data_IF_337216712253
#
_entry.id   IF_337216712253
#
_cell.length_a   1.000
_cell.length_b   1.000
_cell.length_c   1.000
_cell.angle_alpha   90.00
_cell.angle_beta   90.00
_cell.angle_gamma   90.00
#
_symmetry.space_group_name_H-M   'P 1'
#
loop_
_entity.id
_entity.type
_entity.pdbx_description
1 polymer ?
#
# COMPACT_ATOMS: atom_id res chain seq x y z
N UNK A 1 2.33 -33.84 35.18
CA UNK A 1 1.39 -33.41 34.14
C UNK A 1 2.15 -32.47 32.94
N UNK A 2 3.34 -33.20 32.27
CA UNK A 2 4.38 -32.40 31.43
C UNK A 2 3.62 -31.52 30.39
N UNK A 3 3.88 -29.66 30.52
CA UNK A 3 2.98 -29.04 29.56
C UNK A 3 4.13 -29.14 28.66
N UNK A 4 3.69 -29.46 27.60
CA UNK A 4 4.11 -29.28 26.37
C UNK A 4 4.13 -28.07 25.85
N UNK A 5 5.65 -28.11 25.53
CA UNK A 5 6.07 -27.05 25.19
C UNK A 5 5.73 -26.18 23.87
N UNK A 6 5.14 -25.74 23.05
CA UNK A 6 4.84 -25.25 21.80
C UNK A 6 5.69 -25.66 20.86
N UNK A 7 5.57 -26.60 19.40
CA UNK A 7 5.82 -26.92 18.79
C UNK A 7 6.80 -25.89 18.14
N UNK A 8 8.19 -26.24 17.84
CA UNK A 8 8.77 -24.82 17.35
C UNK A 8 8.24 -24.46 15.78
N UNK A 9 7.85 -23.36 15.66
CA UNK A 9 7.28 -22.96 14.20
C UNK A 9 8.22 -23.27 13.10
N UNK A 10 7.39 -24.20 11.99
CA UNK A 10 7.83 -25.24 11.26
C UNK A 10 9.17 -23.69 10.34
N UNK A 11 10.14 -24.11 10.51
CA UNK A 11 11.02 -23.33 9.64
C UNK A 11 11.29 -23.78 8.17
N UNK A 12 10.73 -23.43 7.43
CA UNK A 12 10.58 -24.51 5.93
C UNK A 12 12.02 -25.58 5.53
N UNK A 13 11.27 -27.00 5.37
CA UNK A 13 12.36 -28.31 5.07
C UNK A 13 13.17 -27.42 4.06
N UNK A 14 14.27 -27.37 4.11
CA UNK A 14 14.79 -26.50 2.72
C UNK A 14 15.46 -27.12 1.86
N UNK A 15 15.13 -28.57 1.96
CA UNK A 15 15.06 -29.72 0.60
C UNK A 15 13.36 -29.36 -0.07
N UNK A 16 12.17 -28.74 0.46
CA UNK A 16 11.10 -28.28 0.21
C UNK A 16 11.41 -27.59 -1.29
N UNK A 17 9.78 -27.56 -1.66
CA UNK A 17 9.76 -26.62 -2.65
C UNK A 17 9.35 -25.31 -1.96
N UNK A 18 9.33 -25.74 -0.96
CA UNK A 18 8.36 -23.96 -0.31
C UNK A 18 9.49 -23.30 0.42
N UNK A 19 10.38 -24.08 0.96
CA UNK A 19 12.02 -23.61 1.45
C UNK A 19 12.89 -22.84 0.74
N UNK A 20 12.58 -23.78 -0.88
CA UNK A 20 13.34 -22.99 -1.93
C UNK A 20 12.70 -22.02 -1.98
N UNK A 21 11.71 -21.92 -2.76
CA UNK A 21 10.65 -20.60 -2.97
C UNK A 21 10.95 -19.41 -1.45
N UNK A 22 10.92 -19.69 -0.64
CA UNK A 22 11.25 -18.57 0.65
C UNK A 22 12.66 -18.18 0.49
N UNK A 23 13.60 -19.29 0.13
CA UNK A 23 15.18 -18.54 -0.53
C UNK A 23 15.09 -17.87 -1.28
N UNK A 24 14.35 -18.05 -2.74
CA UNK A 24 14.37 -17.11 -3.52
C UNK A 24 13.72 -15.45 -3.57
N UNK A 25 12.86 -15.87 -2.62
CA UNK A 25 12.41 -14.48 -2.54
C UNK A 25 13.10 -13.72 -1.44
N UNK A 26 13.35 -14.08 -0.67
CA UNK A 26 14.38 -13.59 0.11
C UNK A 26 16.08 -13.25 -0.10
N UNK A 27 16.26 -14.34 -1.13
CA UNK A 27 17.53 -13.67 -1.94
C UNK A 27 17.48 -12.20 -2.38
N UNK A 28 18.88 -11.46 -1.67
CA UNK A 28 19.45 -9.89 -2.29
C UNK A 28 18.87 -9.73 -4.02
N UNK A 29 19.33 -10.74 -4.40
CA UNK A 29 18.86 -10.62 -5.97
C UNK A 29 17.79 -10.39 -6.45
N UNK A 30 16.98 -10.98 -6.00
CA UNK A 30 15.32 -10.75 -6.17
C UNK A 30 14.69 -9.91 -5.77
N UNK A 31 15.39 -9.56 -4.40
CA UNK A 31 14.90 -7.97 -4.02
C UNK A 31 15.07 -6.89 -4.24
N UNK A 32 16.52 -6.80 -5.43
CA UNK A 32 17.19 -6.17 -6.01
C UNK A 32 16.71 -5.71 -6.86
N UNK A 33 15.94 -7.01 -7.95
CA UNK A 33 15.27 -6.88 -9.36
C UNK A 33 13.58 -6.58 -9.30
N UNK A 34 12.96 -6.86 -7.96
CA UNK A 34 11.67 -6.24 -7.82
C UNK A 34 11.96 -4.27 -7.47
N UNK A 35 12.80 -4.48 -7.02
CA UNK A 35 13.48 -2.40 -6.62
C UNK A 35 13.24 -2.11 -8.07
N UNK A 36 14.05 -2.57 -9.19
CA UNK A 36 14.25 -2.07 -10.02
C UNK A 36 13.27 -1.85 -11.26
N UNK A 37 12.10 -3.60 -10.98
CA UNK A 37 10.93 -3.05 -11.52
C UNK A 37 10.08 -2.27 -11.28
N UNK A 38 10.01 -2.19 -9.85
CA UNK A 38 9.02 -0.66 -8.97
C UNK A 38 9.65 0.85 -9.46
N UNK A 39 10.94 0.57 -9.37
CA UNK A 39 11.67 2.24 -10.21
C UNK A 39 11.26 2.54 -11.80
N UNK A 40 11.11 1.31 -12.77
CA UNK A 40 10.94 1.34 -13.87
C UNK A 40 9.27 2.13 -14.13
N UNK A 41 8.42 1.41 -13.48
CA UNK A 41 7.10 0.87 -13.17
C UNK A 41 7.05 2.72 -12.53
N UNK A 42 7.68 2.99 -11.81
CA UNK A 42 7.07 4.98 -11.76
C UNK A 42 7.69 5.52 -12.63
N UNK A 43 8.97 5.49 -13.36
CA UNK A 43 8.98 6.24 -14.69
C UNK A 43 7.98 5.80 -15.74
N UNK A 44 7.28 5.13 -15.62
CA UNK A 44 6.51 4.25 -17.14
C UNK A 44 5.21 5.32 -16.34
N UNK A 45 4.88 5.45 -15.39
CA UNK A 45 3.62 5.92 -14.82
C UNK A 45 3.35 7.84 -14.86
N UNK A 46 5.19 8.51 -14.71
CA UNK A 46 4.90 9.35 -15.13
C UNK A 46 5.03 9.98 -16.53
N UNK A 47 5.52 9.26 -17.46
CA UNK A 47 5.49 8.99 -18.68
C UNK A 47 4.13 8.98 -19.12
N UNK A 48 3.17 7.59 -18.97
CA UNK A 48 1.67 7.77 -19.17
C UNK A 48 1.02 9.29 -18.70
N UNK A 49 1.45 10.26 -17.93
CA UNK A 49 1.00 11.75 -17.90
C UNK A 49 1.06 12.08 -18.85
N UNK A 50 2.21 12.10 -19.82
CA UNK A 50 2.25 13.00 -20.59
C UNK A 50 1.82 12.55 -22.08
N UNK A 51 0.74 13.83 -22.63
CA UNK A 51 0.05 12.92 -24.03
C UNK A 51 1.40 13.02 -24.76
N UNK A 52 2.25 13.81 -24.92
CA UNK A 52 3.15 13.57 -25.67
C UNK A 52 4.16 12.39 -25.78
N UNK A 53 4.32 11.66 -24.67
CA UNK A 53 4.98 10.46 -24.86
C UNK A 53 4.16 9.09 -24.62
N UNK A 54 2.21 9.47 -24.52
CA UNK A 54 1.63 8.76 -24.65
C UNK A 54 1.67 8.53 -26.47
N UNK A 55 1.64 9.52 -26.98
CA UNK A 55 1.31 9.46 -28.42
C UNK A 55 2.67 8.91 -29.04
N UNK A 56 3.66 8.83 -28.77
CA UNK A 56 5.14 8.23 -29.06
C UNK A 56 5.22 7.29 -28.57
N UNK A 57 4.71 6.63 -27.13
CA UNK A 57 5.03 5.32 -26.85
C UNK A 57 3.83 4.52 -26.20
N UNK A 58 2.48 5.25 -26.12
CA UNK A 58 1.72 4.95 -24.75
C UNK A 58 1.46 3.36 -25.16
N UNK A 59 1.11 2.49 -26.45
CA UNK A 59 1.49 1.14 -25.95
C UNK A 59 2.14 0.16 -25.49
N UNK A 60 3.24 0.94 -25.80
CA UNK A 60 4.45 0.14 -24.92
C UNK A 60 4.48 0.35 -23.17
N UNK A 61 4.13 1.95 -23.29
CA UNK A 61 4.21 2.35 -21.73
C UNK A 61 3.30 1.12 -20.91
N UNK A 62 1.93 0.96 -21.55
CA UNK A 62 0.93 0.43 -21.05
C UNK A 62 1.23 -1.14 -21.29
N UNK A 63 1.56 -1.44 -21.92
CA UNK A 63 2.12 -3.22 -22.47
C UNK A 63 3.24 -3.48 -20.33
N UNK A 64 4.20 -2.20 -20.56
CA UNK A 64 5.45 -2.41 -19.65
C UNK A 64 4.53 -2.28 -17.90
N UNK A 65 3.80 -1.61 -17.85
CA UNK A 65 2.57 -1.63 -16.55
C UNK A 65 1.70 -2.82 -16.60
N UNK A 66 1.52 -3.53 -17.41
CA UNK A 66 0.55 -5.01 -17.29
C UNK A 66 1.73 -5.84 -16.74
N UNK A 67 3.04 -6.02 -17.17
CA UNK A 67 4.20 -6.69 -17.12
C UNK A 67 4.79 -6.26 -15.64
N UNK A 68 4.89 -5.30 -15.06
CA UNK A 68 5.19 -4.75 -14.08
C UNK A 68 3.87 -5.65 -13.00
N UNK A 69 2.89 -5.01 -13.33
CA UNK A 69 1.68 -5.47 -12.28
C UNK A 69 1.68 -7.32 -12.43
N UNK A 70 1.73 -7.51 -13.58
CA UNK A 70 2.28 -9.10 -13.48
C UNK A 70 3.28 -9.66 -12.37
N UNK A 71 4.39 -9.20 -12.62
CA UNK A 71 5.78 -9.64 -11.65
C UNK A 71 5.13 -9.48 -10.72
N UNK A 72 4.65 -8.62 -9.96
CA UNK A 72 4.23 -8.09 -8.51
C UNK A 72 3.15 -9.15 -8.27
N UNK A 73 1.90 -9.30 -8.78
CA UNK A 73 1.04 -10.64 -8.54
C UNK A 73 1.80 -12.18 -8.19
N UNK A 74 2.82 -12.43 -9.12
CA UNK A 74 3.60 -12.93 -8.95
C UNK A 74 4.63 -13.23 -7.48
N UNK A 75 5.12 -12.28 -7.27
CA UNK A 75 5.83 -11.70 -6.52
C UNK A 75 5.31 -12.14 -4.85
N UNK A 76 3.69 -11.43 -5.32
CA UNK A 76 2.99 -11.65 -3.85
C UNK A 76 2.71 -13.25 -3.66
N UNK A 77 2.86 -13.55 -4.84
CA UNK A 77 1.91 -15.20 -4.61
C UNK A 77 2.88 -16.20 -3.95
N UNK A 78 4.56 -15.87 -4.05
CA UNK A 78 5.56 -17.07 -3.74
C UNK A 78 5.29 -16.33 -2.86
N UNK A 79 5.70 -15.06 -2.29
CA UNK A 79 5.53 -14.75 -0.29
C UNK A 79 4.36 -15.54 0.26
N UNK A 80 3.60 -15.57 -0.16
CA UNK A 80 2.28 -16.36 0.14
C UNK A 80 2.25 -17.56 0.30
N UNK A 81 3.04 -18.58 -0.80
CA UNK A 81 3.00 -19.38 -0.42
C UNK A 81 4.03 -19.94 0.32
N UNK A 82 5.17 -19.13 0.38
CA UNK A 82 6.68 -19.33 1.36
C UNK A 82 6.06 -19.43 2.98
N UNK A 83 5.19 -18.26 2.76
CA UNK A 83 5.45 -17.28 4.10
C UNK A 83 3.77 -18.08 5.10
N UNK A 84 2.65 -18.70 3.97
CA UNK A 84 1.55 -18.62 4.71
C UNK A 84 0.44 -17.79 5.80
N UNK A 85 0.54 -18.12 6.79
CA UNK A 85 -0.26 -17.03 7.80
C UNK A 85 0.82 -16.47 8.36
N UNK A 86 2.27 -16.72 8.08
CA UNK A 86 3.44 -15.80 8.72
C UNK A 86 3.34 -14.11 7.93
N UNK A 87 2.51 -14.22 6.47
CA UNK A 87 2.61 -13.82 5.47
C UNK A 87 2.08 -12.27 6.17
N UNK A 88 0.82 -12.55 6.85
CA UNK A 88 -0.39 -11.98 7.49
C UNK A 88 0.27 -11.32 8.66
N UNK A 89 1.28 -11.93 9.29
CA UNK A 89 2.11 -10.89 10.52
C UNK A 89 2.98 -9.86 10.66
N UNK A 90 2.97 -9.39 9.10
CA UNK A 90 4.24 -8.76 8.54
C UNK A 90 3.37 -7.49 7.82
N UNK A 91 3.40 -6.30 8.12
CA UNK A 91 2.52 -4.86 8.22
C UNK A 91 3.30 -4.76 6.68
N UNK A 92 4.08 -5.14 6.52
CA UNK A 92 4.92 -4.36 5.14
C UNK A 92 4.68 -5.41 4.17
N UNK A 93 3.98 -6.71 4.05
CA UNK A 93 3.56 -7.56 3.35
C UNK A 93 2.09 -7.50 3.22
N UNK A 94 1.38 -7.40 4.31
CA UNK A 94 -0.05 -7.04 4.34
C UNK A 94 -0.37 -5.89 3.07
N UNK A 95 0.46 -4.22 3.29
CA UNK A 95 0.79 -3.45 2.64
C UNK A 95 0.68 -3.36 1.34
N UNK A 96 1.76 -4.36 0.63
CA UNK A 96 1.79 -4.77 -0.45
C UNK A 96 0.90 -5.28 -1.00
N UNK A 97 0.17 -6.78 -0.62
CA UNK A 97 -1.07 -7.34 -0.74
C UNK A 97 -1.96 -6.62 -1.29
N UNK A 98 -2.39 -5.63 -0.07
CA UNK A 98 -3.49 -4.25 -0.68
C UNK A 98 -3.59 -3.97 -1.81
N UNK A 99 -1.94 -3.22 -1.89
CA UNK A 99 -1.70 -2.48 -3.15
C UNK A 99 -2.26 -3.18 -4.22
N UNK A 100 -1.58 -4.72 -4.32
CA UNK A 100 -1.52 -5.17 -5.48
C UNK A 100 -2.99 -5.71 -6.15
N UNK A 101 -3.74 -5.72 -4.49
CA UNK A 101 -5.10 -6.14 -4.65
C UNK A 101 -6.15 -5.24 -5.29
N UNK A 102 -5.72 -3.69 -5.08
CA UNK A 102 -6.49 -2.97 -5.49
C UNK A 102 -6.18 -2.34 -7.30
N UNK A 103 -4.70 -2.89 -7.66
CA UNK A 103 -4.56 -2.98 -8.81
C UNK A 103 -4.99 -3.80 -10.24
N UNK A 104 -5.33 -5.28 -9.06
CA UNK A 104 -6.44 -5.94 -10.14
C UNK A 104 -7.76 -5.84 -10.01
N UNK A 105 -8.18 -5.03 -9.46
CA UNK A 105 -9.38 -4.69 -9.61
C UNK A 105 -10.06 -4.22 -10.91
N UNK A 106 -10.95 -4.88 -11.56
CA UNK A 106 -11.43 -4.36 -12.81
C UNK A 106 -11.89 -3.16 -13.14
N UNK A 107 -11.62 -2.67 -14.46
CA UNK A 107 -11.44 -1.62 -14.87
C UNK A 107 -13.01 -0.50 -15.17
N UNK A 108 -14.41 -1.57 -14.88
CA UNK A 108 -15.42 -1.03 -15.11
C UNK A 108 -16.62 -1.54 -13.89
N UNK A 109 -17.45 -0.23 -13.47
CA UNK A 109 -18.39 -0.20 -12.34
C UNK A 109 -18.03 0.91 -11.39
N UNK A 110 -19.04 1.32 -10.32
CA UNK A 110 -18.68 1.79 -9.10
C UNK A 110 -17.54 2.27 -8.40
N UNK A 111 -16.30 1.33 -8.97
CA UNK A 111 -15.33 1.21 -8.33
C UNK A 111 -14.17 2.27 -8.93
N UNK A 112 -14.79 3.06 -9.77
CA UNK A 112 -13.73 3.43 -11.10
C UNK A 112 -12.93 4.32 -10.26
N UNK A 113 -12.96 5.12 -8.82
CA UNK A 113 -12.00 5.82 -8.10
C UNK A 113 -10.84 4.56 -7.91
N UNK A 114 -11.10 3.25 -7.67
CA UNK A 114 -9.93 2.47 -7.21
C UNK A 114 -8.94 2.30 -8.43
N UNK A 115 -8.76 3.23 -9.33
CA UNK A 115 -8.15 2.71 -10.84
C UNK A 115 -7.27 3.96 -10.00
N UNK A 116 -7.67 5.38 -9.70
CA UNK A 116 -6.47 6.58 -9.52
C UNK A 116 -5.60 5.62 -8.31
N UNK A 117 -6.40 4.95 -7.55
CA UNK A 117 -5.38 4.26 -6.39
C UNK A 117 -4.36 3.63 -7.45
N UNK A 118 -4.24 3.12 -8.20
CA UNK A 118 -3.20 2.21 -8.86
C UNK A 118 -1.80 2.77 -8.65
N UNK A 119 -1.90 4.30 -8.27
CA UNK A 119 -0.77 5.08 -8.44
C UNK A 119 0.08 4.83 -7.14
N UNK A 120 -0.35 4.53 -6.43
CA UNK A 120 -0.51 4.14 -4.81
C UNK A 120 0.59 2.82 -4.95
N UNK A 121 0.64 2.17 -6.02
CA UNK A 121 1.73 1.20 -6.08
C UNK A 121 3.00 1.80 -6.09
N UNK A 122 3.35 2.71 -6.44
CA UNK A 122 4.78 3.00 -6.63
C UNK A 122 5.14 3.54 -5.02
N UNK A 123 4.32 3.58 -3.46
CA UNK A 123 4.72 3.37 -2.36
C UNK A 123 5.17 2.24 -2.28
N UNK A 124 4.74 0.72 -2.76
CA UNK A 124 5.49 -0.35 -2.53
C UNK A 124 7.36 -0.34 -2.35
N UNK A 125 7.78 1.28 -3.35
CA UNK A 125 9.25 1.79 -2.80
C UNK A 125 9.68 1.78 -1.05
N UNK A 126 8.69 2.03 -0.45
CA UNK A 126 8.67 1.92 1.09
C UNK A 126 8.79 0.74 1.52
N UNK A 127 8.10 -0.28 0.75
CA UNK A 127 8.13 -1.87 1.82
C UNK A 127 8.96 -2.07 0.97
N UNK A 128 9.72 -2.02 -0.36
CA UNK A 128 10.80 -2.45 -0.60
C UNK A 128 12.08 -2.12 -0.11
N UNK A 129 12.75 -0.52 0.46
CA UNK A 129 13.47 -0.17 0.88
C UNK A 129 13.99 0.27 2.35
N UNK A 130 14.97 -0.58 2.95
CA UNK A 130 14.40 -0.52 3.94
C UNK A 130 14.92 1.16 4.63
N UNK A 131 15.65 1.59 4.22
CA UNK A 131 15.64 3.14 4.97
C UNK A 131 14.41 3.27 4.64
N UNK A 132 13.94 3.75 3.92
CA UNK A 132 12.33 4.04 4.18
C UNK A 132 11.27 3.46 4.67
N UNK A 133 11.61 2.09 4.70
CA UNK A 133 10.68 1.30 6.16
C UNK A 133 11.25 2.26 7.45
N UNK A 134 12.04 2.44 7.71
CA UNK A 134 12.72 2.79 9.16
C UNK A 134 12.19 4.46 9.34
N UNK A 135 11.91 5.06 7.98
CA UNK A 135 11.26 6.09 7.96
C UNK A 135 10.06 6.23 8.30
N UNK A 136 9.11 5.67 7.72
CA UNK A 136 8.07 5.27 7.86
C UNK A 136 7.70 5.05 9.30
N UNK A 137 8.40 3.81 9.54
CA UNK A 137 8.31 3.25 10.80
C UNK A 137 8.44 3.92 12.43
N UNK A 138 9.53 5.46 11.95
CA UNK A 138 9.80 6.12 12.66
C UNK A 138 8.36 7.53 12.96
N UNK A 139 7.95 7.09 11.68
CA UNK A 139 6.63 8.49 11.66
C UNK A 139 5.61 7.82 12.22
N UNK A 140 5.07 6.79 11.65
CA UNK A 140 4.13 5.70 12.75
C UNK A 140 4.45 5.91 14.25
N UNK A 141 6.07 5.62 14.71
CA UNK A 141 5.90 5.35 15.87
C UNK A 141 5.86 6.94 16.74
N UNK A 142 6.12 8.08 16.20
CA UNK A 142 5.88 9.07 16.69
C UNK A 142 3.60 9.88 16.93
N UNK A 143 3.11 8.76 15.92
CA UNK A 143 1.49 9.22 16.60
C UNK A 143 0.91 8.26 17.90
N UNK A 144 1.29 7.49 18.25
CA UNK A 144 0.74 7.23 19.96
C UNK A 144 0.94 8.44 20.93
N UNK A 145 1.94 9.06 20.99
CA UNK A 145 2.63 10.16 21.58
C UNK A 145 1.84 11.25 21.48
N UNK A 146 1.66 11.53 20.14
CA UNK A 146 0.29 13.14 19.71
C UNK A 146 -1.32 12.51 19.99
N UNK A 147 -1.54 11.02 20.13
CA UNK A 147 -2.97 11.08 20.46
C UNK A 147 -4.15 12.12 21.36
N UNK A 148 -3.53 12.30 22.42
CA UNK A 148 -4.06 13.00 23.21
C UNK A 148 -4.29 14.97 22.57
N UNK A 149 -3.37 14.87 21.72
CA UNK A 149 -2.85 16.40 21.28
C UNK A 149 -4.18 15.98 19.67
N UNK A 150 -4.13 15.10 18.99
CA UNK A 150 -5.67 14.93 17.84
C UNK A 150 -6.92 14.74 18.42
N UNK A 151 -6.62 14.27 19.60
CA UNK A 151 -8.05 13.77 20.13
C UNK A 151 -8.89 15.61 20.62
N UNK A 152 -7.87 16.05 21.52
CA UNK A 152 -8.80 17.48 21.63
C UNK A 152 -8.73 18.58 20.05
N UNK A 153 -7.79 18.51 19.53
CA UNK A 153 -8.26 18.93 18.11
C UNK A 153 -8.99 18.43 17.60
N UNK A 154 -9.39 17.47 17.13
CA UNK A 154 -10.47 16.77 16.68
C UNK A 154 -11.96 17.16 17.38
N UNK A 155 -11.74 17.64 18.56
CA UNK A 155 -13.05 18.26 19.67
C UNK A 155 -13.40 19.26 19.12
N UNK A 156 -11.96 20.27 19.20
CA UNK A 156 -12.10 21.74 18.81
C UNK A 156 -12.74 21.62 17.15
N UNK A 157 -12.51 21.04 16.57
CA UNK A 157 -13.09 20.72 15.09
C UNK A 157 -14.49 20.74 14.95
N UNK A 158 -15.04 19.87 15.88
CA UNK A 158 -16.31 19.34 16.15
C UNK A 158 -16.97 20.11 17.05
N UNK A 159 -16.82 20.82 17.65
CA UNK A 159 -17.45 21.67 18.47
C UNK A 159 -17.52 22.70 17.46
N UNK A 160 -16.35 23.95 16.65
CA UNK A 160 -16.62 24.28 15.59
C UNK A 160 -17.21 24.22 14.56
N UNK A 161 -17.38 23.00 13.94
CA UNK A 161 -17.99 22.89 12.53
C UNK A 161 -19.56 22.71 13.42
N UNK A 162 -19.74 22.40 14.76
CA UNK A 162 -21.67 22.95 15.15
C UNK A 162 -21.96 24.36 15.52
N UNK A 163 -21.24 24.93 15.76
CA UNK A 163 -21.54 26.24 16.27
C UNK A 163 -21.42 26.93 15.10
N UNK A 164 -21.07 27.03 14.05
CA UNK A 164 -20.55 27.33 12.54
C UNK A 164 -21.99 26.74 11.91
N UNK A 165 -22.21 25.85 12.01
CA UNK A 165 -23.55 25.33 11.22
C UNK A 165 -25.08 25.70 11.47
N UNK A 166 -25.05 26.12 13.34
CA UNK A 166 -26.04 27.23 13.97
C UNK A 166 -26.14 28.38 13.36
N UNK A 167 -24.55 29.04 13.35
CA UNK A 167 -24.85 30.70 13.45
C UNK A 167 -24.92 30.91 11.53
N UNK A 168 -24.36 30.19 10.65
CA UNK A 168 -24.23 30.47 9.58
C UNK A 168 -25.12 29.68 8.28
N UNK A 169 -25.26 28.74 8.80
CA UNK A 169 -26.46 27.64 8.03
C UNK A 169 -27.36 28.06 7.44
N UNK A 170 -28.09 29.02 8.25
CA UNK A 170 -29.11 30.25 7.46
C UNK A 170 -28.89 30.88 6.42
N UNK A 171 -27.55 31.36 6.68
CA UNK A 171 -27.03 32.69 5.78
C UNK A 171 -26.26 32.05 5.10
N UNK A 172 -25.52 30.94 4.60
CA UNK A 172 -24.52 30.54 3.64
C UNK A 172 -24.70 28.80 3.76
N UNK A 173 -25.75 28.33 3.63
CA UNK A 173 -26.27 26.76 3.24
C UNK A 173 -25.32 26.31 2.28
N UNK A 174 -24.46 26.31 1.23
CA UNK A 174 -23.29 26.17 0.15
C UNK A 174 -22.40 25.54 1.40
N UNK A 175 -22.03 26.58 2.22
CA UNK A 175 -20.50 26.29 3.35
C UNK A 175 -21.08 25.50 4.67
N UNK A 176 -21.90 26.39 4.99
CA UNK A 176 -22.41 25.49 7.00
C UNK A 176 -23.93 25.13 6.47
N UNK A 177 -24.03 24.79 5.65
CA UNK A 177 -25.32 23.87 5.77
C UNK A 177 -25.49 22.56 6.68
N UNK A 178 -24.43 22.02 6.91
CA UNK A 178 -24.21 20.40 6.86
C UNK A 178 -22.77 20.80 8.35
N UNK A 179 -23.00 19.62 8.91
CA UNK A 179 -21.59 19.41 9.80
C UNK A 179 -20.35 19.07 9.22
N UNK A 180 -20.61 18.58 7.62
CA UNK A 180 -19.12 17.87 7.13
C UNK A 180 -18.95 19.14 6.39
N UNK A 181 -19.51 20.03 5.76
CA UNK A 181 -19.71 21.60 5.00
C UNK A 181 -18.87 22.28 6.25
N UNK A 182 -19.22 22.47 7.57
CA UNK A 182 -18.66 23.44 8.12
C UNK A 182 -17.39 23.54 9.02
#
# INVERSE_FOLDING_TARGET
MASAAPAPDHVPDPASLRGRIAALVEAPFFQHFITAVILVNAVTLGLETSSTAMAAAGPFLLAFDGIALAIFVVEIGLKLFAFRLRFFRDGWNIFDFVIVGVALVPSAGPLSVLRALRILRVLRLLSVVPSLRKVVAALFGALPGMGSIIAVLLLVFYVGAVLSTKLFGGSFPDWFGTIGGS
#
